data_IF_157281883751
#
_entry.id   IF_157281883751
#
_cell.length_a   1.000
_cell.length_b   1.000
_cell.length_c   1.000
_cell.angle_alpha   90.00
_cell.angle_beta   90.00
_cell.angle_gamma   90.00
#
_symmetry.space_group_name_H-M   'P 1'
#
loop_
_entity.id
_entity.type
_entity.pdbx_description
1 polymer ?
#
# COMPACT_ATOMS: atom_id res chain seq x y z
N UNK A 1 56.42 57.56 -16.64
CA UNK A 1 55.63 56.63 -15.72
C UNK A 1 54.26 56.27 -16.55
N UNK A 2 54.59 55.05 -17.49
CA UNK A 2 52.72 54.39 -17.41
C UNK A 2 52.39 53.49 -16.64
N UNK A 3 51.54 53.56 -15.91
CA UNK A 3 50.83 52.50 -15.07
C UNK A 3 49.93 51.51 -15.74
N UNK A 4 50.00 50.28 -15.61
CA UNK A 4 49.75 49.07 -16.57
C UNK A 4 48.97 49.00 -15.97
N UNK A 5 47.13 48.86 -16.42
CA UNK A 5 45.93 48.13 -15.47
C UNK A 5 46.23 46.68 -15.82
N UNK A 6 46.52 45.63 -15.19
CA UNK A 6 45.84 43.72 -15.51
C UNK A 6 44.78 43.85 -15.24
N UNK A 7 44.00 43.58 -16.53
CA UNK A 7 42.37 43.19 -15.50
C UNK A 7 42.07 41.42 -15.69
N UNK A 8 42.03 41.18 -14.78
CA UNK A 8 41.68 39.89 -14.78
C UNK A 8 40.26 39.12 -14.70
N UNK A 9 40.39 38.52 -15.85
CA UNK A 9 39.50 38.17 -16.30
C UNK A 9 39.01 36.58 -15.63
N UNK A 10 37.57 36.63 -14.77
CA UNK A 10 37.34 35.67 -13.42
C UNK A 10 36.38 34.48 -14.74
N UNK A 11 36.75 33.46 -15.27
CA UNK A 11 35.84 32.68 -16.70
C UNK A 11 34.90 31.86 -15.21
N UNK A 12 33.56 32.39 -14.88
CA UNK A 12 32.80 31.38 -14.43
C UNK A 12 31.58 30.20 -15.24
N UNK A 13 32.57 29.27 -14.65
CA UNK A 13 32.10 27.68 -15.07
C UNK A 13 30.80 27.57 -14.58
N UNK A 14 30.17 27.71 -15.41
CA UNK A 14 28.75 27.11 -15.11
C UNK A 14 28.37 25.83 -15.46
N UNK A 15 28.49 25.01 -14.65
CA UNK A 15 27.72 23.27 -14.38
C UNK A 15 26.98 23.40 -14.38
N UNK A 16 26.30 23.31 -15.58
CA UNK A 16 25.03 22.62 -15.78
C UNK A 16 24.62 21.30 -15.08
N UNK A 17 24.15 21.53 -13.88
CA UNK A 17 23.61 20.26 -13.69
C UNK A 17 22.63 19.28 -14.31
N UNK A 18 22.63 18.32 -15.58
CA UNK A 18 21.77 17.48 -15.97
C UNK A 18 21.42 16.51 -15.10
N UNK A 19 20.13 17.08 -14.05
CA UNK A 19 19.50 15.59 -14.06
C UNK A 19 18.43 14.89 -14.37
N UNK A 20 19.32 13.88 -14.53
CA UNK A 20 18.98 12.55 -15.32
C UNK A 20 17.74 11.97 -14.45
N UNK A 21 16.35 12.21 -14.58
CA UNK A 21 15.21 12.01 -14.64
C UNK A 21 14.93 10.54 -14.91
N UNK A 22 15.47 9.88 -13.86
CA UNK A 22 15.20 8.18 -14.23
C UNK A 22 13.92 7.96 -14.71
N UNK A 23 13.58 7.34 -16.09
CA UNK A 23 12.36 7.10 -16.09
C UNK A 23 12.04 5.85 -15.85
N UNK A 24 10.86 5.79 -14.56
CA UNK A 24 10.07 4.83 -14.04
C UNK A 24 9.74 3.49 -15.48
N UNK A 25 10.23 2.60 -15.11
CA UNK A 25 9.87 1.46 -16.14
C UNK A 25 8.78 1.01 -16.15
N UNK A 26 7.82 0.86 -17.19
CA UNK A 26 5.98 1.18 -17.50
C UNK A 26 5.85 -0.32 -16.75
N UNK A 27 5.11 -0.28 -16.37
CA UNK A 27 4.23 -1.41 -15.06
C UNK A 27 3.56 -2.28 -16.12
N UNK A 28 4.26 -3.25 -16.26
CA UNK A 28 3.44 -4.44 -17.19
C UNK A 28 2.12 -4.83 -17.13
N UNK A 29 1.41 -4.87 -18.04
CA UNK A 29 0.03 -4.94 -18.15
C UNK A 29 -0.08 -5.98 -17.28
N UNK A 30 -1.18 -6.17 -16.98
CA UNK A 30 -2.07 -7.47 -15.78
C UNK A 30 -2.50 -8.14 -16.84
N UNK A 31 -2.89 -10.02 -16.53
CA UNK A 31 -3.10 -10.58 -16.71
C UNK A 31 -5.09 -10.37 -17.72
N UNK A 32 -5.07 -10.94 -18.20
CA UNK A 32 -6.86 -10.60 -19.03
C UNK A 32 -7.93 -10.72 -18.17
N UNK A 33 -7.84 -11.93 -16.92
CA UNK A 33 -8.03 -12.06 -16.29
C UNK A 33 -8.43 -11.58 -15.23
N UNK A 34 -7.35 -11.16 -15.16
CA UNK A 34 -7.46 -9.55 -14.11
C UNK A 34 -8.07 -8.59 -14.46
N UNK A 35 -7.59 -7.93 -15.82
CA UNK A 35 -8.34 -7.01 -15.94
C UNK A 35 -9.65 -7.34 -16.61
N UNK A 36 -10.32 -8.29 -16.93
CA UNK A 36 -11.33 -8.88 -17.01
C UNK A 36 -12.50 -8.38 -15.64
N UNK A 37 -11.51 -8.77 -14.26
CA UNK A 37 -11.93 -8.35 -13.40
C UNK A 37 -12.36 -7.30 -12.44
N UNK A 38 -11.55 -6.09 -13.59
CA UNK A 38 -11.27 -4.77 -13.23
C UNK A 38 -10.38 -4.56 -12.20
N UNK A 39 -9.36 -5.82 -12.30
CA UNK A 39 -8.36 -5.46 -11.20
C UNK A 39 -7.17 -4.63 -11.80
N UNK A 40 -6.66 -3.79 -11.53
CA UNK A 40 -5.16 -2.63 -12.36
C UNK A 40 -3.99 -2.76 -10.93
N UNK A 41 -2.78 -3.05 -11.35
CA UNK A 41 -1.65 -3.21 -10.51
C UNK A 41 -1.50 -1.34 -9.95
N UNK A 42 -1.30 -1.58 -8.73
CA UNK A 42 -1.54 -0.59 -7.81
C UNK A 42 -0.69 0.49 -8.36
N UNK A 43 0.43 0.20 -8.87
CA UNK A 43 1.90 1.19 -9.45
C UNK A 43 1.46 1.81 -10.59
N UNK A 44 0.40 1.65 -11.51
CA UNK A 44 -0.67 2.61 -12.32
C UNK A 44 -0.95 3.47 -11.43
N UNK A 45 -1.45 3.49 -10.64
CA UNK A 45 -2.44 4.50 -10.11
C UNK A 45 -1.53 4.77 -9.36
N UNK A 46 -0.57 4.82 -8.12
CA UNK A 46 0.21 4.78 -7.57
C UNK A 46 2.02 4.73 -7.81
N UNK A 47 2.57 5.78 -8.90
CA UNK A 47 3.72 5.02 -9.25
C UNK A 47 5.21 4.98 -8.50
N UNK A 48 4.59 5.96 -7.06
CA UNK A 48 6.12 5.62 -6.16
C UNK A 48 5.43 4.74 -4.99
N UNK A 49 4.60 3.90 -5.02
CA UNK A 49 4.15 3.27 -3.99
C UNK A 49 4.85 1.90 -3.72
N UNK A 50 5.71 2.14 -2.46
CA UNK A 50 6.01 0.88 -1.68
C UNK A 50 5.51 -0.24 -2.32
N UNK A 51 5.80 -1.64 -2.91
CA UNK A 51 4.81 -2.48 -2.58
C UNK A 51 5.45 -3.75 -2.02
N UNK A 52 5.46 -4.04 -0.43
CA UNK A 52 6.15 -4.67 0.29
C UNK A 52 4.76 -6.06 0.81
N UNK A 53 4.84 -6.67 -0.15
CA UNK A 53 3.46 -7.99 0.00
C UNK A 53 4.09 -9.07 1.24
N UNK A 54 3.41 -8.64 2.61
CA UNK A 54 4.01 -9.70 3.47
C UNK A 54 3.79 -11.10 2.85
N UNK A 55 3.12 -11.58 2.52
CA UNK A 55 2.42 -12.70 1.97
C UNK A 55 3.33 -13.28 1.07
N UNK A 56 4.08 -12.35 0.07
CA UNK A 56 4.98 -13.44 -0.46
C UNK A 56 6.32 -14.08 0.17
N UNK A 57 6.29 -14.04 1.70
CA UNK A 57 7.34 -14.48 2.31
C UNK A 57 6.39 -15.14 3.86
N UNK A 58 7.43 -15.53 4.26
CA UNK A 58 7.41 -16.69 5.69
C UNK A 58 7.26 -15.18 6.83
N UNK A 59 7.50 -14.05 6.65
CA UNK A 59 7.43 -12.86 7.57
C UNK A 59 6.30 -12.33 7.48
N UNK A 60 4.91 -13.07 7.60
CA UNK A 60 2.80 -13.31 8.23
C UNK A 60 3.14 -14.31 9.19
N UNK A 61 1.64 -13.78 9.41
CA UNK A 61 1.32 -14.70 10.50
C UNK A 61 1.01 -16.28 10.55
N UNK A 62 1.05 -16.74 9.08
CA UNK A 62 0.74 -18.08 9.12
C UNK A 62 2.25 -18.90 9.15
N UNK A 63 3.55 -17.94 8.82
CA UNK A 63 4.68 -18.58 9.10
C UNK A 63 5.17 -18.89 7.12
N UNK A 64 4.15 -18.92 6.14
CA UNK A 64 5.12 -19.51 5.24
C UNK A 64 4.06 -18.53 3.92
N UNK A 65 5.33 -18.84 2.92
CA UNK A 65 4.58 -18.16 1.51
C UNK A 65 3.06 -18.63 1.09
N UNK A 66 2.15 -17.25 1.12
CA UNK A 66 1.19 -17.45 0.56
C UNK A 66 0.62 -17.11 -0.77
N UNK A 67 1.69 -16.53 -1.16
CA UNK A 67 1.95 -15.59 -2.61
C UNK A 67 3.13 -16.29 -3.23
N UNK A 68 2.84 -16.20 -4.99
CA UNK A 68 4.39 -16.53 -5.67
C UNK A 68 4.89 -15.59 -5.25
N UNK A 69 6.31 -15.22 -5.68
CA UNK A 69 7.07 -14.54 -5.33
C UNK A 69 7.28 -13.32 -6.56
N UNK A 70 6.49 -13.60 -7.11
CA UNK A 70 6.23 -12.42 -8.82
C UNK A 70 5.09 -11.90 -8.29
N UNK A 71 4.37 -11.35 -7.19
CA UNK A 71 3.02 -11.25 -6.61
C UNK A 71 2.98 -10.04 -7.40
N UNK A 72 1.78 -9.53 -7.65
CA UNK A 72 1.79 -8.06 -7.74
C UNK A 72 0.53 -7.08 -6.76
N UNK A 73 0.78 -6.29 -6.45
CA UNK A 73 -0.63 -5.42 -5.80
C UNK A 73 -1.88 -5.45 -6.91
N UNK A 74 -2.41 -5.90 -6.84
CA UNK A 74 -3.81 -5.99 -7.55
C UNK A 74 -5.01 -5.00 -6.91
N UNK A 75 -5.44 -4.17 -7.40
CA UNK A 75 -6.50 -3.72 -6.78
C UNK A 75 -7.72 -3.51 -7.35
N UNK A 76 -9.10 -3.13 -7.62
CA UNK A 76 -10.04 -2.97 -8.42
C UNK A 76 -10.17 -1.72 -8.49
N UNK A 77 -10.42 -1.20 -9.90
CA UNK A 77 -10.15 0.13 -10.94
C UNK A 77 -11.42 1.24 -9.78
N UNK A 78 -12.30 0.58 -8.81
CA UNK A 78 -12.76 1.84 -8.35
C UNK A 78 -12.19 2.24 -7.05
N UNK A 79 -10.96 1.80 -6.39
CA UNK A 79 -10.26 2.12 -5.45
C UNK A 79 -9.03 2.73 -6.37
N UNK A 80 -8.45 2.87 -7.41
CA UNK A 80 -7.82 3.78 -7.68
C UNK A 80 -7.65 5.38 -7.72
N UNK A 81 -8.68 6.32 -7.67
CA UNK A 81 -9.50 7.34 -7.72
C UNK A 81 -8.55 8.00 -6.37
N UNK A 82 -9.49 6.90 -5.03
CA UNK A 82 -8.81 7.28 -3.69
C UNK A 82 -7.55 7.28 -3.59
N UNK A 83 -6.86 6.27 -3.93
CA UNK A 83 -5.11 5.82 -3.74
C UNK A 83 -4.47 6.70 -4.36
N UNK A 84 -4.76 7.60 -5.58
CA UNK A 84 -3.85 8.73 -5.93
C UNK A 84 -4.25 9.69 -5.41
N UNK A 85 -5.39 10.02 -4.43
CA UNK A 85 -5.81 11.42 -3.51
C UNK A 85 -4.72 11.06 -1.87
N UNK A 86 -4.75 9.62 -1.75
CA UNK A 86 -4.38 9.30 -0.67
C UNK A 86 -2.53 9.11 -0.60
N UNK A 87 -2.29 9.09 -1.78
CA UNK A 87 -1.07 9.02 -2.13
C UNK A 87 -0.37 10.77 -2.12
N UNK A 88 -1.33 11.54 -2.43
CA UNK A 88 -0.96 12.57 -3.35
C UNK A 88 -0.52 13.36 -2.07
N UNK A 89 -1.38 13.30 -1.35
CA UNK A 89 -1.64 14.22 0.43
C UNK A 89 -0.70 13.42 0.88
N UNK A 90 -0.22 12.39 1.02
CA UNK A 90 1.22 11.90 2.21
C UNK A 90 2.39 12.33 1.43
N UNK A 91 2.41 12.51 -0.07
CA UNK A 91 3.51 13.14 -0.76
C UNK A 91 3.37 14.71 -0.61
N UNK A 92 2.99 15.35 -0.26
CA UNK A 92 3.14 16.97 0.09
C UNK A 92 3.61 16.91 1.64
N UNK A 93 3.89 15.48 2.44
CA UNK A 93 4.18 15.49 3.38
C UNK A 93 5.78 15.11 3.89
N UNK A 94 6.31 15.18 2.46
CA UNK A 94 7.06 13.52 2.13
C UNK A 94 7.32 12.02 2.17
N UNK A 95 6.26 11.99 2.58
CA UNK A 95 5.72 10.41 2.82
C UNK A 95 5.34 9.60 1.64
N UNK A 96 5.50 8.23 2.15
CA UNK A 96 5.16 7.38 0.63
C UNK A 96 4.76 6.34 1.13
N UNK A 97 3.15 6.23 0.22
CA UNK A 97 2.10 4.80 0.74
C UNK A 97 3.10 3.45 0.46
N UNK A 98 2.76 2.61 1.27
CA UNK A 98 3.22 1.29 1.29
C UNK A 98 1.88 0.10 1.10
N UNK A 99 2.25 -0.95 0.52
CA UNK A 99 0.93 -1.68 0.76
C UNK A 99 1.78 -3.06 0.65
N UNK A 100 0.91 -3.80 1.79
CA UNK A 100 1.24 -4.52 2.63
C UNK A 100 0.27 -5.89 2.19
N UNK A 101 -0.90 -5.48 1.81
CA UNK A 101 -1.71 -6.45 0.99
C UNK A 101 -2.84 -6.15 0.23
N UNK A 102 -3.41 -6.33 -0.82
CA UNK A 102 -4.78 -5.88 -1.97
C UNK A 102 -5.62 -6.73 -2.09
N UNK A 103 -5.50 -7.29 -3.59
CA UNK A 103 -6.40 -8.40 -3.75
C UNK A 103 -6.09 -10.05 -3.26
N UNK A 104 -6.48 -10.50 -2.77
CA UNK A 104 -6.27 -12.18 -1.51
C UNK A 104 -6.98 -12.89 -2.27
N UNK A 105 -6.60 -13.67 -2.95
CA UNK A 105 -7.30 -15.02 -4.21
C UNK A 105 -8.10 -15.71 -3.01
N UNK A 106 -9.15 -16.48 -3.17
CA UNK A 106 -10.35 -16.71 -2.05
C UNK A 106 -9.34 -18.03 -1.34
N UNK A 107 -8.51 -18.81 -2.19
CA UNK A 107 -8.03 -20.20 -1.23
C UNK A 107 -6.71 -19.60 -0.72
N UNK A 108 -6.27 -18.13 -0.69
CA UNK A 108 -5.21 -18.10 0.21
C UNK A 108 -6.38 -17.43 1.68
N UNK A 109 -7.27 -16.79 1.55
CA UNK A 109 -8.48 -16.86 2.64
C UNK A 109 -8.47 -17.67 3.40
N UNK A 110 -8.96 -19.24 2.98
CA UNK A 110 -9.24 -20.08 3.54
C UNK A 110 -8.00 -20.67 4.08
N UNK A 111 -7.04 -20.58 3.26
CA UNK A 111 -5.49 -20.62 4.43
C UNK A 111 -5.47 -20.14 5.24
N UNK A 112 -5.48 -18.96 5.48
CA UNK A 112 -5.24 -18.38 6.40
C UNK A 112 -6.32 -18.54 7.82
N UNK A 113 -7.60 -19.30 7.47
CA UNK A 113 -8.56 -19.10 8.38
C UNK A 113 -8.30 -20.02 9.19
N UNK A 114 -7.78 -21.22 8.37
CA UNK A 114 -7.88 -22.42 8.41
C UNK A 114 -6.23 -22.80 9.73
N UNK A 115 -5.44 -21.84 9.55
CA UNK A 115 -4.14 -21.42 9.97
C UNK A 115 -4.92 -20.87 11.59
N UNK A 116 -5.71 -19.93 11.31
CA UNK A 116 -6.15 -19.13 12.42
C UNK A 116 -7.86 -18.72 12.79
N UNK A 117 -8.33 -19.77 13.14
CA UNK A 117 -9.55 -19.67 12.78
C UNK A 117 -10.61 -19.03 14.01
N UNK A 118 -9.84 -17.48 14.22
CA UNK A 118 -10.41 -16.87 15.09
C UNK A 118 -11.13 -15.42 14.23
N UNK A 119 -12.50 -15.06 13.91
CA UNK A 119 -12.95 -14.65 12.96
C UNK A 119 -12.69 -12.88 14.38
N UNK A 120 -12.19 -12.61 14.90
CA UNK A 120 -11.51 -11.18 15.57
C UNK A 120 -10.68 -10.57 14.89
N UNK A 121 -9.63 -11.49 14.02
CA UNK A 121 -8.63 -11.17 13.01
C UNK A 121 -8.57 -11.96 11.68
N UNK A 122 -8.74 -12.87 11.70
CA UNK A 122 -9.05 -13.61 10.35
C UNK A 122 -10.71 -13.65 10.14
N UNK A 123 -11.00 -13.00 8.82
CA UNK A 123 -12.52 -12.92 8.91
C UNK A 123 -12.87 -14.68 7.92
N UNK A 124 -13.43 -14.43 8.20
CA UNK A 124 -14.06 -16.40 7.67
C UNK A 124 -14.27 -16.39 5.95
N UNK A 125 -13.62 -17.20 5.71
CA UNK A 125 -14.17 -17.52 4.30
C UNK A 125 -15.55 -18.01 4.00
N UNK A 126 -16.22 -17.17 2.96
CA UNK A 126 -17.49 -17.41 2.70
C UNK A 126 -17.75 -17.59 1.14
N UNK A 127 -19.08 -17.79 0.55
CA UNK A 127 -18.66 -18.40 -0.97
C UNK A 127 -18.83 -17.36 -1.47
N UNK A 128 -18.54 -16.04 -1.19
CA UNK A 128 -18.71 -14.88 -2.04
C UNK A 128 -17.30 -14.20 -1.95
N UNK A 129 -17.26 -13.19 -2.98
CA UNK A 129 -15.84 -12.02 -2.51
C UNK A 129 -16.29 -10.80 -2.17
N UNK A 130 -15.77 -10.35 -0.99
CA UNK A 130 -15.46 -9.36 -0.47
C UNK A 130 -14.32 -8.19 -0.33
N UNK A 131 -14.38 -7.27 0.44
CA UNK A 131 -13.14 -6.62 1.01
C UNK A 131 -11.44 -7.56 0.05
N UNK A 132 -11.37 -8.00 0.61
CA UNK A 132 -9.36 -8.20 0.06
C UNK A 132 -9.43 -9.48 -1.53
N UNK A 133 -10.72 -10.48 -0.99
CA UNK A 133 -11.08 -11.28 -1.97
C UNK A 133 -11.86 -10.79 -3.09
N UNK A 134 -12.19 -9.38 -2.70
CA UNK A 134 -12.61 -8.72 -4.20
C UNK A 134 -12.09 -7.20 -4.42
N UNK A 135 -11.16 -7.66 -4.24
CA UNK A 135 -10.11 -6.43 -4.36
C UNK A 135 -10.13 -5.24 -4.31
N UNK A 136 -11.34 -4.81 -3.36
CA UNK A 136 -11.75 -3.48 -3.05
C UNK A 136 -11.22 -3.62 -1.21
N UNK A 137 -10.04 -3.86 -0.68
CA UNK A 137 -9.49 -3.55 0.37
C UNK A 137 -8.23 -3.57 0.53
N UNK A 138 -7.54 -2.62 1.07
CA UNK A 138 -6.13 -2.74 1.71
C UNK A 138 -5.44 -2.49 2.31
N UNK A 139 -4.04 -3.34 2.73
CA UNK A 139 -3.46 -3.21 4.04
C UNK A 139 -2.45 -2.20 3.78
N UNK A 140 -2.12 -1.03 4.38
CA UNK A 140 -1.34 -0.11 3.99
C UNK A 140 -0.68 0.27 4.95
N UNK A 141 0.36 1.13 4.82
CA UNK A 141 1.12 1.59 5.87
C UNK A 141 1.90 3.28 5.29
N UNK A 142 2.51 4.03 6.12
CA UNK A 142 3.57 4.83 5.74
C UNK A 142 4.76 4.21 5.24
N UNK A 143 6.00 3.74 4.66
CA UNK A 143 7.36 3.78 4.46
C UNK A 143 7.97 4.18 5.33
N UNK A 144 8.48 3.04 6.15
CA UNK A 144 9.20 3.43 7.08
C UNK A 144 9.12 4.19 8.44
N UNK A 145 7.73 4.83 7.97
CA UNK A 145 7.19 5.05 9.63
C UNK A 145 7.11 4.26 10.84
N UNK A 146 7.17 4.52 12.13
CA UNK A 146 6.82 3.77 13.42
C UNK A 146 5.47 3.76 13.63
N UNK A 147 4.50 2.61 13.35
CA UNK A 147 3.08 2.39 13.65
C UNK A 147 2.65 1.95 14.90
N UNK A 148 4.31 1.66 15.57
CA UNK A 148 3.48 0.89 17.11
C UNK A 148 3.20 -0.36 17.07
N UNK A 149 2.91 -1.54 15.67
CA UNK A 149 2.78 -2.73 15.69
C UNK A 149 3.66 -3.05 14.47
N UNK A 150 3.84 -3.96 14.24
CA UNK A 150 3.97 -4.76 12.75
C UNK A 150 2.59 -5.30 12.48
N UNK A 151 3.01 -5.64 10.78
CA UNK A 151 1.62 -6.61 10.13
C UNK A 151 1.13 -7.45 11.01
N UNK A 152 -0.29 -7.91 10.50
CA UNK A 152 -0.56 -9.19 11.58
C UNK A 152 -0.80 -9.09 12.94
N UNK A 153 0.37 -8.27 13.66
CA UNK A 153 0.11 -7.78 15.28
C UNK A 153 -1.23 -8.12 15.62
N UNK A 154 -1.86 -9.13 16.21
CA UNK A 154 -3.16 -9.69 16.43
C UNK A 154 -3.25 -9.56 18.04
N UNK A 155 -2.70 -8.19 18.33
CA UNK A 155 -2.90 -7.95 19.91
C UNK A 155 -4.25 -6.32 19.92
N UNK A 156 -4.59 -6.23 21.26
CA UNK A 156 -5.35 -4.55 21.30
C UNK A 156 -4.78 -3.45 21.08
N UNK A 157 -3.62 -3.40 20.64
CA UNK A 157 -2.67 -2.49 20.63
C UNK A 157 -2.47 -2.17 18.85
N UNK A 158 -2.87 -3.21 18.04
CA UNK A 158 -3.06 -3.18 16.26
C UNK A 158 -4.68 -2.54 15.98
N UNK A 159 -5.25 -2.54 17.29
CA UNK A 159 -7.02 -1.64 16.92
C UNK A 159 -6.45 -0.12 15.81
N UNK A 160 -7.25 0.33 15.39
CA UNK A 160 -7.03 1.46 14.57
C UNK A 160 -7.48 2.94 15.38
N UNK A 161 -8.19 2.54 16.67
CA UNK A 161 -7.83 3.77 17.32
C UNK A 161 -6.63 3.49 19.01
N UNK A 162 -6.30 2.58 18.94
CA UNK A 162 -5.64 2.02 20.18
C UNK A 162 -4.57 2.98 20.29
N UNK A 163 -4.81 3.85 21.56
CA UNK A 163 -3.68 4.24 22.36
C UNK A 163 -2.48 3.67 23.82
N UNK A 164 -3.44 3.15 24.13
CA UNK A 164 -2.54 2.01 25.28
C UNK A 164 -1.48 1.10 24.74
N UNK A 165 -0.69 1.41 24.81
CA UNK A 165 0.75 0.88 24.62
C UNK A 165 1.31 1.18 23.36
N UNK A 166 0.73 2.04 22.69
CA UNK A 166 1.04 2.78 21.50
C UNK A 166 2.08 4.06 21.57
N UNK A 167 2.77 4.24 20.82
CA UNK A 167 3.44 5.75 21.05
C UNK A 167 3.11 6.80 20.52
N UNK A 168 3.17 8.03 20.80
CA UNK A 168 2.61 9.37 20.68
C UNK A 168 2.95 9.80 19.30
N UNK A 169 4.28 8.76 18.45
CA UNK A 169 4.61 9.02 17.30
C UNK A 169 3.71 8.24 16.45
N UNK A 170 3.85 6.93 16.81
CA UNK A 170 3.09 5.99 16.26
C UNK A 170 1.60 6.12 16.16
N UNK A 171 1.07 6.77 17.33
CA UNK A 171 -0.54 7.32 17.08
C UNK A 171 -0.83 8.49 16.15
N UNK A 172 0.51 9.31 15.73
CA UNK A 172 0.07 10.59 15.08
C UNK A 172 0.68 9.84 13.70
N UNK A 173 1.37 9.04 13.70
CA UNK A 173 1.38 8.20 12.56
C UNK A 173 0.37 7.55 11.06
N UNK A 174 -0.27 7.03 12.13
CA UNK A 174 -1.62 6.15 11.67
C UNK A 174 -2.82 7.49 11.43
N UNK A 175 -2.74 8.39 12.55
CA UNK A 175 -3.76 9.43 12.09
C UNK A 175 -3.43 9.63 10.91
N UNK A 176 -1.87 10.12 10.74
CA UNK A 176 -1.81 10.73 9.35
C UNK A 176 -2.21 9.80 7.65
N UNK A 177 -1.95 8.51 8.38
CA UNK A 177 -2.67 7.71 6.74
C UNK A 177 -3.82 7.68 7.22
N UNK A 178 -4.36 7.40 8.71
CA UNK A 178 -5.99 7.28 8.17
C UNK A 178 -6.76 8.44 7.45
N UNK A 179 -6.48 9.88 8.20
CA UNK A 179 -7.06 11.32 7.32
C UNK A 179 -6.43 11.09 6.00
N UNK A 180 -5.75 10.77 5.08
CA UNK A 180 -4.97 10.48 4.01
C UNK A 180 -5.86 9.67 3.47
N UNK A 181 -6.20 8.31 3.61
CA UNK A 181 -7.00 6.90 2.98
C UNK A 181 -7.97 7.85 3.17
N UNK A 182 -8.74 8.39 4.56
CA UNK A 182 -10.28 8.96 4.53
C UNK A 182 -10.24 9.94 3.65
N UNK A 183 -9.79 10.61 3.13
CA UNK A 183 -9.69 11.73 2.58
C UNK A 183 -9.93 11.01 0.67
N UNK A 184 -9.57 9.72 0.41
CA UNK A 184 -9.15 9.20 -0.63
C UNK A 184 -10.99 8.19 -1.02
N UNK A 185 -11.36 8.84 0.19
CA UNK A 185 -13.06 7.25 0.28
C UNK A 185 -12.63 6.29 0.82
N UNK A 186 -11.88 5.63 1.62
CA UNK A 186 -11.55 4.58 2.34
C UNK A 186 -11.94 4.88 3.63
N UNK A 187 -12.46 4.11 4.40
CA UNK A 187 -12.87 3.13 6.08
C UNK A 187 -11.52 2.83 6.45
N UNK A 188 -11.07 3.08 7.61
CA UNK A 188 -10.88 2.30 8.37
C UNK A 188 -11.37 1.13 8.92
N UNK A 189 -10.55 0.15 9.03
CA UNK A 189 -11.52 -1.40 9.99
C UNK A 189 -11.12 -0.75 11.21
N UNK A 190 -11.94 -1.16 12.25
CA UNK A 190 -11.48 -0.46 13.70
C UNK A 190 -11.02 -1.81 14.42
N UNK A 191 -10.87 -2.85 13.40
CA UNK A 191 -9.75 -4.54 14.46
C UNK A 191 -8.46 -4.41 13.74
N UNK A 192 -7.88 -2.92 12.87
CA UNK A 192 -6.54 -2.89 12.43
C UNK A 192 -6.09 -1.83 11.92
N UNK A 193 -5.19 -1.37 12.51
CA UNK A 193 -5.16 0.44 12.04
C UNK A 193 -4.39 0.33 10.29
N UNK A 194 -3.71 -0.55 9.73
CA UNK A 194 -3.79 -1.19 8.45
C UNK A 194 -4.43 -1.07 7.55
N UNK A 195 -5.48 -1.81 7.60
CA UNK A 195 -6.70 -2.20 6.98
C UNK A 195 -7.70 -1.01 6.37
N UNK A 196 -7.88 -0.89 5.30
CA UNK A 196 -8.79 0.09 4.67
C UNK A 196 -9.80 -0.39 3.73
N UNK A 197 -10.83 -0.51 3.85
CA UNK A 197 -12.55 -0.98 3.10
C UNK A 197 -12.29 0.62 1.93
N UNK A 198 -12.23 0.15 0.37
CA UNK A 198 -12.66 1.37 -0.11
C UNK A 198 -14.23 0.60 -0.87
N UNK A 199 -14.57 1.48 -1.79
CA UNK A 199 -16.14 1.76 -2.60
C UNK A 199 -16.67 0.39 -3.05
N UNK A 200 -17.70 0.04 -2.35
CA UNK A 200 -18.06 -1.09 -2.12
C UNK A 200 -17.67 -2.24 -1.82
N UNK A 201 -16.49 -2.08 -0.55
CA UNK A 201 -16.03 -3.56 -0.09
C UNK A 201 -16.72 -4.55 0.58
N UNK A 202 -17.79 -4.18 1.44
CA UNK A 202 -18.69 -4.79 1.86
C UNK A 202 -19.75 -5.50 1.49
N UNK A 203 -19.95 -5.06 -0.53
CA UNK A 203 -20.73 -6.04 -1.05
C UNK A 203 -20.92 -6.92 -1.54
N UNK A 204 -21.27 -8.54 -1.47
CA UNK A 204 -20.92 -9.84 -2.01
C UNK A 204 -21.11 -9.42 -3.33
N UNK A 205 -19.81 -10.76 -3.91
CA UNK A 205 -19.45 -10.46 -5.27
C UNK A 205 -19.68 -12.11 -5.71
N UNK A 206 -19.21 -12.82 -6.85
CA UNK A 206 -18.71 -13.93 -7.53
C UNK A 206 -17.29 -14.01 -6.97
N UNK A 207 -16.63 -14.99 -6.22
CA UNK A 207 -15.37 -15.26 -6.38
C UNK A 207 -14.61 -15.09 -7.32
N UNK A 208 -13.69 -14.51 -7.41
CA UNK A 208 -12.54 -14.18 -8.12
C UNK A 208 -11.61 -15.09 -8.32
N UNK A 209 -11.74 -15.71 -9.92
CA UNK A 209 -10.72 -17.01 -10.25
C UNK A 209 -9.36 -15.81 -10.49
N UNK A 210 -8.62 -15.15 -10.26
CA UNK A 210 -7.58 -14.48 -10.80
C UNK A 210 -6.16 -14.40 -10.20
N UNK A 211 -5.14 -15.07 -10.89
CA UNK A 211 -3.91 -15.22 -10.18
C UNK A 211 -3.51 -13.62 -9.61
N UNK A 212 -2.52 -13.44 -8.56
CA UNK A 212 -1.79 -12.31 -8.15
C UNK A 212 -0.62 -11.52 -8.67
N UNK A 213 -0.59 -12.41 -10.07
CA UNK A 213 0.67 -12.00 -10.99
C UNK A 213 0.29 -11.54 -12.48
#
# INVERSE_FOLDING_TARGET
MRCGRTALLVAMCCLAATSHQAWASPVPPVSDAAAAAGLVDVRAVVPDAVVDLRYTTADNFVGIPLYPAGARCLVHESLAPGLAVAAAILRERGDVLAFWDCYRPHPVQVTMFEHTPDPAWVARPVPYARSHTAGRSVDVTIAGADMGTDFDDFTPRALAYATEGVSAVAQANRTRLRDAMEAGGFTVYPGEWWHFDGPGAAENRPILDVPVT
#
